data_IF_428323868284
#
_entry.id   IF_428323868284
#
_cell.length_a   1.000
_cell.length_b   1.000
_cell.length_c   1.000
_cell.angle_alpha   90.00
_cell.angle_beta   90.00
_cell.angle_gamma   90.00
#
_symmetry.space_group_name_H-M   'P 1'
#
loop_
_entity.id
_entity.type
_entity.pdbx_description
1 polymer ?
#
# COMPACT_ATOMS: atom_id res chain seq x y z
N UNK A 1 1.46 -15.64 19.98
CA UNK A 1 2.02 -14.69 20.24
C UNK A 1 1.22 -13.39 19.12
N UNK A 2 1.34 -12.29 18.89
CA UNK A 2 0.21 -11.79 18.09
C UNK A 2 0.53 -11.88 16.98
N UNK A 3 -0.09 -11.95 15.95
CA UNK A 3 -0.08 -11.63 14.33
C UNK A 3 0.59 -10.38 13.98
N UNK A 4 1.74 -10.00 14.06
CA UNK A 4 1.86 -9.03 13.13
C UNK A 4 0.77 -9.05 11.81
N UNK A 5 0.17 -7.63 11.94
CA UNK A 5 -1.45 -7.10 11.72
C UNK A 5 -0.34 -6.61 10.05
N UNK A 6 -0.74 -7.85 9.43
CA UNK A 6 -0.44 -7.25 7.91
C UNK A 6 -0.90 -5.90 7.54
N UNK A 7 -0.13 -4.74 7.27
CA UNK A 7 -0.97 -3.47 6.69
C UNK A 7 -1.82 -3.61 5.96
N UNK A 8 -3.36 -2.76 6.17
CA UNK A 8 -3.97 -3.05 4.65
C UNK A 8 -4.28 -2.03 3.83
N UNK A 9 -4.45 -2.26 2.87
CA UNK A 9 -4.52 -1.17 1.62
C UNK A 9 -4.53 0.12 2.47
N UNK A 10 -5.74 0.14 2.77
CA UNK A 10 -6.50 1.74 3.05
C UNK A 10 -5.66 2.73 4.40
N UNK A 11 -4.68 1.33 5.13
CA UNK A 11 -3.72 1.74 6.13
C UNK A 11 -2.35 2.63 4.99
N UNK A 12 -2.29 1.47 4.13
CA UNK A 12 -0.73 2.16 3.44
C UNK A 12 -1.06 3.25 2.80
N UNK A 13 -2.18 3.42 2.17
CA UNK A 13 -3.00 4.69 1.53
C UNK A 13 -2.67 5.75 2.38
N UNK A 14 -3.22 5.80 3.80
CA UNK A 14 -3.66 6.75 4.42
C UNK A 14 -2.09 7.37 5.13
N UNK A 15 -1.30 6.26 5.20
CA UNK A 15 0.23 6.45 5.68
C UNK A 15 1.24 7.52 4.35
N UNK A 16 0.48 6.97 2.80
CA UNK A 16 1.28 7.95 1.95
C UNK A 16 0.54 8.84 1.78
N UNK A 17 -0.63 9.49 2.35
CA UNK A 17 -1.09 10.68 1.76
C UNK A 17 -0.48 11.42 2.97
N UNK A 18 -0.35 10.78 4.70
CA UNK A 18 0.59 11.70 5.25
C UNK A 18 2.30 11.70 5.61
N UNK A 19 2.75 11.10 4.55
CA UNK A 19 3.92 11.65 4.26
C UNK A 19 3.94 12.41 2.71
N UNK A 20 3.19 12.62 2.11
CA UNK A 20 2.97 13.38 0.77
C UNK A 20 2.94 14.55 1.53
N UNK A 21 1.45 15.14 2.83
CA UNK A 21 1.43 16.15 3.43
C UNK A 21 2.79 16.79 3.90
N UNK A 22 3.27 15.57 4.91
CA UNK A 22 4.65 16.12 5.55
C UNK A 22 5.92 16.54 4.39
N UNK A 23 6.06 16.13 3.24
CA UNK A 23 6.68 16.36 1.90
C UNK A 23 6.67 17.92 1.64
N UNK A 24 5.06 18.48 1.69
CA UNK A 24 4.99 19.41 1.39
C UNK A 24 5.42 20.85 2.64
N UNK A 25 5.84 20.26 3.48
CA UNK A 25 6.02 21.28 5.07
C UNK A 25 7.66 22.08 4.47
N UNK A 26 7.62 23.58 4.34
CA UNK A 26 8.53 24.33 4.35
C UNK A 26 9.76 23.65 5.56
N UNK A 27 10.57 23.50 5.06
CA UNK A 27 12.18 23.57 6.01
C UNK A 27 12.03 22.31 6.32
N UNK A 28 11.44 21.18 5.59
CA UNK A 28 12.42 19.88 5.45
C UNK A 28 13.23 19.02 5.29
N UNK A 29 14.15 18.78 5.98
CA UNK A 29 15.86 18.36 5.37
C UNK A 29 15.66 17.61 4.36
N UNK A 30 16.54 17.48 3.72
CA UNK A 30 17.06 16.86 2.49
C UNK A 30 16.89 15.37 2.97
N UNK A 31 17.64 15.04 4.17
CA UNK A 31 18.03 13.67 4.50
C UNK A 31 16.16 12.72 4.83
N UNK A 32 15.16 13.65 5.45
CA UNK A 32 14.04 13.10 5.85
C UNK A 32 13.22 13.24 4.45
N UNK A 33 13.27 14.41 3.55
CA UNK A 33 13.00 14.20 2.43
C UNK A 33 13.41 12.69 1.19
N UNK A 34 14.20 12.60 1.46
CA UNK A 34 15.03 11.27 0.99
C UNK A 34 14.48 9.78 1.90
N UNK A 35 14.76 10.41 2.95
CA UNK A 35 13.34 9.07 4.05
C UNK A 35 12.31 8.81 3.36
N UNK A 36 11.48 10.21 3.35
CA UNK A 36 9.90 10.01 2.97
C UNK A 36 9.45 9.30 1.42
N UNK A 37 10.68 9.59 1.02
CA UNK A 37 10.66 9.46 -0.80
C UNK A 37 10.88 7.59 -0.90
N UNK A 38 12.08 7.21 0.03
CA UNK A 38 12.12 5.84 0.14
C UNK A 38 10.82 4.94 0.47
N UNK A 39 10.36 5.64 1.95
CA UNK A 39 9.35 5.00 2.59
C UNK A 39 8.12 4.91 1.50
N UNK A 40 7.81 6.00 0.62
CA UNK A 40 6.48 6.39 -0.05
C UNK A 40 6.84 5.34 -0.85
N UNK A 41 8.13 5.30 -1.86
CA UNK A 41 8.17 4.10 -2.80
C UNK A 41 7.39 2.79 -2.74
N UNK A 42 7.90 2.20 -1.25
CA UNK A 42 7.90 1.01 -0.84
C UNK A 42 6.38 1.01 -0.74
N UNK A 43 5.85 1.86 0.20
CA UNK A 43 4.35 1.82 0.46
C UNK A 43 3.82 1.90 -1.12
N UNK A 44 3.83 2.81 -2.28
CA UNK A 44 3.07 2.34 -3.01
C UNK A 44 3.64 1.03 -4.27
N UNK A 45 4.39 0.56 -3.74
CA UNK A 45 4.53 -0.34 -4.69
C UNK A 45 3.64 -2.11 -3.85
N UNK A 46 3.58 -2.05 -2.58
CA UNK A 46 2.73 -2.50 -1.63
C UNK A 46 0.97 -2.53 -2.09
N UNK A 47 0.81 -0.94 -2.52
CA UNK A 47 -0.88 -0.52 -2.58
C UNK A 47 -0.87 -1.37 -4.12
N UNK A 48 -0.01 -1.04 -5.07
CA UNK A 48 0.16 -1.48 -6.28
C UNK A 48 -0.32 -2.97 -6.19
N UNK A 49 0.69 -3.26 -5.69
CA UNK A 49 0.48 -5.42 -5.34
C UNK A 49 -0.71 -5.80 -4.80
N UNK A 50 -1.21 -4.98 -3.89
CA UNK A 50 -2.64 -5.74 -2.98
C UNK A 50 -4.05 -5.19 -4.14
N UNK A 51 -3.48 -4.12 -4.98
CA UNK A 51 -4.81 -3.48 -6.10
C UNK A 51 -5.14 -4.59 -7.10
N UNK A 52 -3.64 -5.18 -7.56
CA UNK A 52 -3.17 -6.34 -8.65
C UNK A 52 -4.34 -7.78 -8.22
N UNK A 53 -3.47 -7.88 -6.89
CA UNK A 53 -4.60 -8.97 -6.25
C UNK A 53 -6.37 -9.17 -6.06
N UNK A 54 -6.40 -7.89 -5.60
CA UNK A 54 -7.70 -7.48 -6.19
C UNK A 54 -8.45 -7.21 -7.20
N UNK A 55 -7.99 -6.76 -8.50
CA UNK A 55 -8.43 -7.06 -10.33
C UNK A 55 -8.25 -8.42 -10.32
N UNK A 56 -7.27 -9.37 -9.83
CA UNK A 56 -6.91 -10.53 -10.55
C UNK A 56 -8.31 -11.34 -10.04
N UNK A 57 -8.48 -11.08 -8.70
CA UNK A 57 -9.79 -11.95 -7.69
C UNK A 57 -10.87 -11.43 -8.68
N UNK A 58 -11.45 -10.08 -8.88
CA UNK A 58 -12.56 -10.13 -9.25
C UNK A 58 -12.68 -10.39 -10.86
N UNK A 59 -11.56 -10.22 -11.53
CA UNK A 59 -11.55 -10.98 -13.03
C UNK A 59 -12.26 -12.59 -13.08
N UNK A 60 -11.55 -13.31 -11.75
CA UNK A 60 -11.93 -14.40 -11.93
C UNK A 60 -13.62 -14.80 -11.56
N UNK A 61 -14.00 -14.03 -10.81
CA UNK A 61 -15.35 -14.09 -10.41
C UNK A 61 -15.78 -13.63 -11.90
N UNK A 62 -15.96 -12.71 -12.54
CA UNK A 62 -16.49 -12.36 -13.60
C UNK A 62 -16.20 -13.39 -14.81
N UNK A 63 -15.58 -14.27 -15.14
CA UNK A 63 -15.40 -15.47 -15.61
C UNK A 63 -15.36 -16.58 -15.67
N UNK A 64 -16.67 -16.68 -14.05
CA UNK A 64 -16.98 -17.84 -13.47
C UNK A 64 -16.29 -19.21 -13.45
N UNK A 65 -14.84 -18.40 -12.97
CA UNK A 65 -13.95 -19.66 -12.40
C UNK A 65 -14.58 -19.27 -10.58
N UNK A 66 -14.36 -20.97 -10.48
CA UNK A 66 -14.94 -21.00 -8.77
C UNK A 66 -13.47 -20.74 -8.10
N UNK A 67 -13.08 -19.85 -7.34
CA UNK A 67 -12.28 -19.07 -6.37
C UNK A 67 -12.17 -20.21 -5.32
N UNK A 68 -11.16 -21.11 -5.32
CA UNK A 68 -10.23 -21.63 -4.05
C UNK A 68 -9.84 -20.79 -3.03
N UNK A 69 -10.52 -20.10 -1.86
CA UNK A 69 -10.53 -19.50 -0.75
C UNK A 69 -9.32 -19.98 0.35
N UNK A 70 -8.43 -19.74 -0.02
CA UNK A 70 -7.18 -20.58 1.37
C UNK A 70 -7.60 -19.19 2.32
N UNK A 71 -8.02 -19.85 3.24
CA UNK A 71 -8.12 -19.23 5.02
C UNK A 71 -7.16 -18.85 5.37
#
# INVERSE_FOLDING_TARGET
MPAKQQLTLEQAMTELEAMAQEMETPGLSIDKMMEYYEKSNELAAFCQEKLNGYRARIAKIQEGKEIEIEA
#
